data_IF_005582771596
#
_entry.id   IF_005582771596
#
_cell.length_a   1.000
_cell.length_b   1.000
_cell.length_c   1.000
_cell.angle_alpha   90.00
_cell.angle_beta   90.00
_cell.angle_gamma   90.00
#
_symmetry.space_group_name_H-M   'P 1'
#
loop_
_entity.id
_entity.type
_entity.pdbx_description
1 polymer ?
#
# COMPACT_ATOMS: atom_id res chain seq x y z
N UNK A 1 -5.34 -3.62 -10.55
CA UNK A 1 -5.18 -4.51 -9.97
C UNK A 1 -4.53 -3.34 -8.11
N UNK A 2 -3.92 -2.57 -8.10
CA UNK A 2 -3.47 -1.87 -6.86
C UNK A 2 -4.74 -1.36 -6.38
N UNK A 3 -5.63 -0.34 -6.58
CA UNK A 3 -6.52 0.13 -6.89
C UNK A 3 -7.68 -0.71 -6.28
N UNK A 4 -8.25 -1.62 -6.66
CA UNK A 4 -8.64 -2.39 -5.97
C UNK A 4 -8.40 -3.23 -4.51
N UNK A 5 -7.37 -3.54 -4.69
CA UNK A 5 -6.78 -3.89 -3.17
C UNK A 5 -6.66 -2.38 -2.42
N UNK A 6 -6.49 -1.59 -2.86
CA UNK A 6 -6.88 -0.46 -1.91
C UNK A 6 -8.01 -0.22 -1.74
N UNK A 7 -8.87 -0.36 -2.40
CA UNK A 7 -10.24 0.27 -2.07
C UNK A 7 -10.98 -1.02 -1.41
N UNK A 8 -10.79 -2.14 -1.26
CA UNK A 8 -11.11 -3.95 -0.46
C UNK A 8 -10.24 -3.37 1.13
N UNK A 9 -9.13 -3.09 0.87
CA UNK A 9 -8.34 -2.62 2.30
C UNK A 9 -9.35 -1.50 2.44
N UNK A 10 -9.74 -0.20 2.28
CA UNK A 10 -10.64 0.66 3.00
C UNK A 10 -11.88 0.06 3.36
N UNK A 11 -12.42 -0.58 2.57
CA UNK A 11 -13.73 -1.33 3.15
C UNK A 11 -14.10 -2.13 3.99
N UNK A 12 -12.46 -2.94 4.28
CA UNK A 12 -12.65 -4.23 5.46
C UNK A 12 -12.23 -3.39 6.38
N UNK A 13 -11.22 -2.09 6.66
CA UNK A 13 -11.41 -1.43 7.57
C UNK A 13 -12.57 -0.72 8.17
N UNK A 14 -13.45 0.10 7.09
CA UNK A 14 -14.63 0.45 7.22
C UNK A 14 -15.50 -0.38 7.77
N UNK A 15 -16.25 -1.52 7.42
CA UNK A 15 -16.95 -1.98 7.75
C UNK A 15 -16.82 -3.90 7.98
N UNK A 16 -15.87 -4.34 8.00
CA UNK A 16 -15.53 -5.31 8.41
C UNK A 16 -14.82 -5.48 9.99
N UNK A 17 -14.18 -4.75 10.36
CA UNK A 17 -13.80 -4.06 11.39
C UNK A 17 -14.67 -3.28 12.39
N UNK A 18 -14.51 -2.34 11.40
CA UNK A 18 -15.11 -1.10 12.28
C UNK A 18 -16.83 -1.55 12.26
N UNK A 19 -17.55 0.06 12.43
CA UNK A 19 -18.92 0.44 12.52
C UNK A 19 -19.59 0.84 11.75
N UNK A 20 -18.95 0.96 10.32
CA UNK A 20 -19.10 1.45 9.33
C UNK A 20 -19.58 3.19 9.69
N UNK A 21 -19.18 3.66 10.27
CA UNK A 21 -20.05 5.07 10.57
C UNK A 21 -18.55 6.09 10.03
N UNK A 22 -19.34 6.56 8.68
CA UNK A 22 -18.33 7.29 7.84
C UNK A 22 -18.01 9.08 8.96
N UNK A 23 -18.75 9.22 9.54
CA UNK A 23 -18.61 10.54 10.75
C UNK A 23 -19.50 11.44 9.97
N UNK A 24 -19.38 12.73 10.41
CA UNK A 24 -20.28 14.00 9.88
C UNK A 24 -18.92 15.10 9.73
N UNK A 25 -18.89 15.95 8.20
CA UNK A 25 -18.03 16.93 8.04
C UNK A 25 -16.43 16.49 8.09
N UNK A 26 -15.84 15.08 8.28
CA UNK A 26 -14.60 14.84 8.99
C UNK A 26 -13.10 15.23 7.77
N UNK A 27 -14.35 15.64 6.56
CA UNK A 27 -12.85 16.55 5.93
C UNK A 27 -12.95 17.95 5.80
N UNK A 28 -13.38 18.32 6.42
CA UNK A 28 -13.49 20.09 7.54
C UNK A 28 -12.33 20.33 8.36
N UNK A 29 -12.79 19.15 9.16
CA UNK A 29 -12.17 19.18 10.63
C UNK A 29 -12.27 18.20 11.03
N UNK A 30 -10.85 17.71 12.01
CA UNK A 30 -10.45 16.23 12.55
C UNK A 30 -12.08 16.27 14.04
N UNK A 31 -12.59 15.39 14.16
CA UNK A 31 -13.08 14.98 15.24
C UNK A 31 -12.89 13.59 15.40
N UNK A 32 -11.75 13.59 16.84
CA UNK A 32 -11.70 12.43 17.29
C UNK A 32 -12.55 11.26 17.34
N UNK A 33 -13.96 11.44 18.06
CA UNK A 33 -14.48 10.65 18.32
C UNK A 33 -15.53 10.18 17.51
N UNK A 34 -15.34 10.98 16.05
CA UNK A 34 -16.35 10.60 15.23
C UNK A 34 -16.04 10.43 13.71
N UNK A 35 -14.52 10.61 13.39
CA UNK A 35 -14.02 10.67 12.35
C UNK A 35 -12.39 9.67 12.39
N UNK A 36 -12.21 8.90 13.68
CA UNK A 36 -11.30 8.56 13.62
C UNK A 36 -11.29 7.15 12.82
N UNK A 37 -12.46 6.33 12.73
CA UNK A 37 -12.68 5.52 12.05
C UNK A 37 -12.02 5.36 10.57
N UNK A 38 -13.04 6.65 10.21
CA UNK A 38 -12.36 7.26 8.75
C UNK A 38 -11.15 7.21 8.32
N UNK A 39 -10.49 8.13 9.60
CA UNK A 39 -8.86 8.22 9.62
C UNK A 39 -8.24 7.09 9.14
N UNK A 40 -8.65 6.45 10.04
CA UNK A 40 -7.92 4.77 10.19
C UNK A 40 -8.07 4.06 9.32
N UNK A 41 -8.95 4.13 8.41
CA UNK A 41 -8.66 3.20 7.32
C UNK A 41 -8.66 4.18 5.69
N UNK A 42 -8.56 5.42 5.88
CA UNK A 42 -7.41 6.15 4.87
C UNK A 42 -5.98 5.79 5.53
N UNK A 43 -5.84 5.90 6.00
CA UNK A 43 -4.55 5.66 7.07
C UNK A 43 -3.82 4.16 6.38
N UNK A 44 -4.76 3.08 6.11
CA UNK A 44 -4.65 1.70 5.89
C UNK A 44 -4.34 1.61 4.07
N UNK A 45 -5.52 2.42 3.49
CA UNK A 45 -5.10 2.29 2.15
C UNK A 45 -3.85 3.02 1.87
N UNK A 46 -3.69 4.34 2.65
CA UNK A 46 -2.31 5.41 2.06
C UNK A 46 -0.88 4.36 2.26
N UNK A 47 -1.07 3.58 3.36
CA UNK A 47 0.10 3.09 3.79
C UNK A 47 -0.06 1.34 3.00
N UNK A 48 -1.39 0.56 2.34
CA UNK A 48 -1.23 -0.12 1.37
C UNK A 48 -0.73 0.62 -0.13
N UNK A 49 -1.59 1.66 -0.36
CA UNK A 49 -1.29 1.90 -1.63
C UNK A 49 0.65 2.50 -2.03
N UNK A 50 0.72 2.68 -0.64
CA UNK A 50 2.78 3.13 -0.67
C UNK A 50 3.46 2.39 -1.09
N UNK A 51 3.64 1.32 0.02
CA UNK A 51 4.10 0.02 0.02
C UNK A 51 4.21 -0.46 -1.55
N UNK A 52 2.65 -0.92 -2.20
CA UNK A 52 2.30 -1.73 -3.21
C UNK A 52 2.83 -0.93 -4.36
N UNK A 53 3.14 0.44 -4.41
CA UNK A 53 3.52 1.09 -5.03
C UNK A 53 5.46 1.20 -5.30
N UNK A 54 6.32 1.35 -4.12
CA UNK A 54 7.53 0.58 -4.17
C UNK A 54 7.88 -0.59 -4.19
N UNK A 55 6.86 -1.64 -4.42
CA UNK A 55 7.16 -2.25 -4.47
C UNK A 55 6.78 -3.12 -6.05
N UNK A 56 5.93 -1.94 -6.67
CA UNK A 56 6.16 -1.92 -8.25
C UNK A 56 7.20 -1.63 -8.94
N UNK A 57 7.67 -0.84 -8.42
CA UNK A 57 8.73 -0.03 -9.01
C UNK A 57 10.57 -1.11 -9.41
N UNK A 58 9.90 -2.16 -8.23
CA UNK A 58 10.78 -3.71 -8.74
C UNK A 58 10.38 -4.60 -9.78
N UNK A 59 9.21 -4.67 -9.75
CA UNK A 59 8.24 -5.01 -10.91
C UNK A 59 8.55 -4.69 -12.53
N UNK A 60 8.66 -3.17 -12.46
CA UNK A 60 8.70 -2.30 -13.54
C UNK A 60 9.94 -2.62 -13.98
N UNK A 61 10.87 -2.55 -13.62
CA UNK A 61 12.67 -2.99 -13.30
C UNK A 61 12.43 -3.62 -14.87
N UNK A 62 12.11 -5.15 -15.08
CA UNK A 62 12.26 -6.07 -15.94
C UNK A 62 10.51 -6.32 -16.30
N UNK A 63 9.89 -6.19 -17.46
CA UNK A 63 9.10 -6.22 -18.00
C UNK A 63 8.63 -8.13 -18.60
N UNK A 64 9.61 -8.97 -18.26
CA UNK A 64 9.77 -10.13 -18.54
C UNK A 64 10.17 -11.26 -17.89
N UNK A 65 10.74 -11.30 -16.65
CA UNK A 65 11.89 -11.88 -15.98
C UNK A 65 10.85 -11.44 -14.42
N UNK A 66 10.87 -13.03 -14.11
CA UNK A 66 10.32 -12.44 -12.14
C UNK A 66 10.80 -11.56 -11.92
N UNK A 67 10.50 -10.40 -10.75
CA UNK A 67 10.92 -9.73 -9.89
C UNK A 67 11.00 -10.16 -8.67
N UNK A 68 10.14 -11.03 -7.86
CA UNK A 68 10.36 -11.59 -7.00
C UNK A 68 11.14 -13.33 -7.00
N UNK A 69 11.94 -13.27 -7.87
CA UNK A 69 12.84 -14.87 -7.71
C UNK A 69 13.80 -14.59 -7.11
N UNK A 70 14.46 -15.92 -6.55
CA UNK A 70 15.55 -16.17 -5.79
C UNK A 70 17.03 -15.56 -6.98
N UNK A 71 17.03 -15.75 -7.89
CA UNK A 71 17.76 -14.81 -8.76
C UNK A 71 17.66 -13.56 -9.28
N UNK A 72 16.50 -12.75 -9.09
CA UNK A 72 16.30 -11.43 -8.96
C UNK A 72 16.64 -11.34 -7.67
N UNK A 73 16.48 -11.33 -6.89
CA UNK A 73 17.31 -10.79 -5.36
C UNK A 73 18.21 -11.24 -5.01
N UNK A 74 19.26 -12.13 -5.04
CA UNK A 74 20.83 -12.23 -5.45
C UNK A 74 21.24 -11.59 -6.31
N UNK A 75 20.70 -11.07 -7.27
CA UNK A 75 21.69 -10.44 -8.55
C UNK A 75 22.06 -9.38 -7.73
N UNK A 76 23.35 -8.30 -8.30
CA UNK A 76 23.54 -6.75 -8.10
C UNK A 76 22.22 -6.35 -8.47
N UNK A 77 21.64 -5.29 -7.82
CA UNK A 77 20.08 -4.43 -8.18
C UNK A 77 21.35 -2.86 -8.48
N UNK A 78 20.56 -1.80 -9.00
CA UNK A 78 20.68 -0.87 -8.76
C UNK A 78 20.72 -0.08 -7.73
N UNK A 79 21.50 0.48 -6.85
CA UNK A 79 22.06 1.20 -5.61
C UNK A 79 20.71 2.25 -5.54
N UNK A 80 20.18 2.97 -6.24
CA UNK A 80 19.45 4.55 -6.05
C UNK A 80 17.92 3.73 -6.13
N UNK A 81 17.77 2.89 -6.83
CA UNK A 81 16.36 1.91 -7.16
C UNK A 81 16.46 1.50 -5.23
N UNK A 82 17.34 0.63 -5.04
CA UNK A 82 16.94 0.73 -3.45
C UNK A 82 17.02 1.79 -2.16
N UNK A 83 17.73 2.80 -2.39
CA UNK A 83 17.97 4.02 -1.75
C UNK A 83 16.84 4.79 -2.06
N UNK A 84 16.26 4.85 -3.20
CA UNK A 84 15.08 5.39 -2.85
C UNK A 84 13.69 4.90 -2.68
N UNK A 85 13.76 3.48 -2.88
CA UNK A 85 12.68 2.53 -1.98
C UNK A 85 12.44 2.93 -0.51
N UNK A 86 13.95 2.66 0.15
CA UNK A 86 13.70 2.86 1.07
C UNK A 86 13.26 4.70 1.89
N UNK A 87 13.98 5.31 1.17
CA UNK A 87 13.68 6.67 1.47
C UNK A 87 12.08 6.89 1.69
N UNK A 88 11.39 6.36 0.13
CA UNK A 88 9.91 6.30 0.36
C UNK A 88 9.13 5.33 2.02
N UNK A 89 9.95 4.63 2.07
CA UNK A 89 9.13 3.87 2.93
C UNK A 89 9.43 4.85 4.71
N UNK A 90 10.66 5.39 4.87
CA UNK A 90 11.31 6.09 5.68
C UNK A 90 10.00 6.96 5.61
N UNK A 91 9.61 8.13 4.48
CA UNK A 91 8.28 9.12 4.57
C UNK A 91 7.14 8.74 4.97
N UNK A 92 6.86 7.43 4.27
CA UNK A 92 5.72 7.22 4.31
C UNK A 92 5.11 6.41 6.46
N UNK A 93 6.27 6.11 6.73
CA UNK A 93 6.33 5.90 7.94
C UNK A 93 5.94 7.71 9.10
N UNK A 94 7.10 8.29 8.55
CA UNK A 94 6.91 9.95 8.95
C UNK A 94 5.86 10.40 9.11
N UNK A 95 4.82 9.81 7.86
CA UNK A 95 3.40 10.69 7.24
C UNK A 95 2.68 10.42 8.16
N UNK A 96 2.87 9.05 8.14
CA UNK A 96 1.71 7.89 9.37
C UNK A 96 1.63 8.29 10.37
N UNK A 97 2.40 8.47 11.41
CA UNK A 97 3.04 8.58 12.70
C UNK A 97 3.19 9.47 13.51
N UNK A 98 3.77 10.84 12.68
CA UNK A 98 3.68 12.18 13.06
C UNK A 98 2.85 12.98 13.52
N UNK A 99 2.22 13.07 14.67
CA UNK A 99 0.74 14.06 14.87
C UNK A 99 0.86 15.18 14.04
N UNK A 100 -0.04 16.10 13.60
CA UNK A 100 -0.49 17.15 12.63
C UNK A 100 -0.34 16.60 11.31
N UNK A 101 0.87 16.12 11.06
CA UNK A 101 0.93 16.22 9.84
C UNK A 101 -0.15 14.76 8.91
N UNK A 102 -0.11 13.39 10.00
CA UNK A 102 -0.86 12.57 9.65
C UNK A 102 -2.56 13.53 9.71
N UNK A 103 -3.22 13.98 10.92
CA UNK A 103 -4.76 14.75 10.85
C UNK A 103 -4.93 16.24 10.12
N UNK A 104 -3.92 16.82 10.47
CA UNK A 104 -4.28 18.04 9.57
C UNK A 104 -3.98 18.04 8.14
N UNK A 105 -2.29 17.50 7.49
CA UNK A 105 -1.94 17.53 6.41
C UNK A 105 -2.49 16.71 5.64
N UNK A 106 -2.78 14.93 5.62
CA UNK A 106 -3.04 13.87 4.93
C UNK A 106 -4.05 13.62 5.24
N UNK A 107 -4.79 14.12 6.91
CA UNK A 107 -6.16 13.55 7.09
C UNK A 107 -6.46 12.43 7.13
N UNK A 108 -5.89 11.45 7.79
CA UNK A 108 -6.02 10.18 8.06
C UNK A 108 -4.94 10.08 9.57
N UNK A 109 -4.93 8.94 10.12
CA UNK A 109 -4.97 8.13 11.07
C UNK A 109 -3.48 7.40 11.29
N UNK A 110 -2.94 7.39 12.24
CA UNK A 110 -2.07 5.88 12.55
C UNK A 110 -2.90 4.82 12.38
N UNK A 111 -2.80 3.49 12.04
CA UNK A 111 -2.53 2.58 11.73
C UNK A 111 -1.76 1.11 12.55
N UNK A 112 -2.64 -0.28 12.97
CA UNK A 112 -1.61 -0.95 13.89
C UNK A 112 -1.54 -2.27 13.97
N UNK A 113 -2.89 -3.12 13.75
CA UNK A 113 -3.06 -4.35 13.25
C UNK A 113 -3.31 -4.48 11.76
N UNK A 114 -3.59 -3.17 11.20
CA UNK A 114 -3.80 -2.99 9.44
C UNK A 114 -2.52 -3.58 8.79
N UNK A 115 -1.51 -2.92 9.04
CA UNK A 115 0.05 -3.85 9.01
C UNK A 115 -0.08 -5.41 8.55
N UNK A 116 -0.75 -6.10 9.00
CA UNK A 116 -1.18 -7.53 9.06
C UNK A 116 -1.84 -7.46 7.56
N UNK A 117 -2.85 -7.04 7.48
CA UNK A 117 -3.50 -6.36 5.91
C UNK A 117 -2.67 -6.12 4.95
N UNK A 118 -1.81 -4.87 5.09
CA UNK A 118 -0.70 -4.63 4.46
C UNK A 118 -0.13 -5.65 4.04
N UNK A 119 0.62 -6.77 4.62
CA UNK A 119 1.60 -7.72 4.17
C UNK A 119 0.53 -8.61 3.21
N UNK A 120 -0.92 -8.56 3.98
CA UNK A 120 -1.73 -9.91 2.72
C UNK A 120 -1.84 -9.30 1.42
N UNK A 121 -1.99 -7.71 1.60
CA UNK A 121 -2.53 -7.43 0.03
C UNK A 121 -1.38 -7.21 -0.51
N UNK A 122 -0.10 -7.15 0.05
CA UNK A 122 1.28 -6.94 -1.16
C UNK A 122 1.52 -8.52 -1.56
N UNK A 123 1.22 -9.52 -0.73
CA UNK A 123 1.61 -10.99 -1.07
C UNK A 123 0.64 -11.25 -2.93
N UNK A 124 -0.93 -10.73 -2.36
CA UNK A 124 -2.23 -10.63 -3.58
C UNK A 124 -1.39 -9.81 -4.93
N UNK A 125 -0.91 -8.86 -4.36
CA UNK A 125 -0.19 -8.17 -5.27
C UNK A 125 1.00 -9.25 -5.93
N UNK A 126 1.29 -9.44 -5.69
CA UNK A 126 2.87 -10.15 -5.63
C UNK A 126 2.13 -11.07 -7.03
N UNK A 127 1.72 -11.86 -6.59
CA UNK A 127 0.84 -13.26 -6.96
C UNK A 127 0.29 -12.70 -8.22
N UNK A 128 -0.64 -11.47 -8.22
CA UNK A 128 -1.20 -11.11 -9.46
C UNK A 128 -0.22 -10.61 -10.57
N UNK A 129 0.84 -9.96 -10.14
CA UNK A 129 2.22 -9.18 -11.17
C UNK A 129 2.67 -9.95 -11.73
N UNK A 130 3.04 -11.29 -10.97
CA UNK A 130 3.95 -12.63 -11.13
C UNK A 130 3.11 -13.84 -12.34
N UNK A 131 1.64 -13.36 -11.96
CA UNK A 131 1.11 -14.50 -12.97
C UNK A 131 0.83 -13.80 -13.69
N UNK A 132 0.82 -12.24 -14.01
CA UNK A 132 0.03 -11.56 -15.59
C UNK A 132 1.75 -11.77 -16.52
N UNK A 133 3.05 -12.11 -15.72
CA UNK A 133 4.30 -11.88 -16.52
C UNK A 133 4.26 -13.54 -16.96
N UNK A 134 3.80 -14.03 -16.18
CA UNK A 134 3.92 -15.67 -16.35
C UNK A 134 2.51 -15.74 -17.75
N UNK A 135 1.81 -15.25 -17.58
CA UNK A 135 0.61 -15.76 -18.53
C UNK A 135 1.33 -14.80 -20.17
N UNK A 136 1.94 -13.62 -20.20
CA UNK A 136 2.33 -13.15 -21.20
C UNK A 136 3.51 -13.62 -21.96
N UNK A 137 4.30 -14.43 -20.98
CA UNK A 137 5.19 -15.26 -21.37
C UNK A 137 4.98 -16.43 -22.42
N UNK A 138 3.64 -16.91 -21.75
CA UNK A 138 3.10 -18.67 -22.44
C UNK A 138 2.57 -18.14 -23.49
N UNK A 139 1.64 -17.21 -23.21
CA UNK A 139 0.35 -16.89 -24.55
C UNK A 139 0.69 -15.97 -25.25
N UNK A 140 1.13 -14.54 -25.32
CA UNK A 140 1.21 -13.04 -25.72
C UNK A 140 2.20 -13.02 -26.41
N UNK A 141 3.21 -14.11 -26.22
CA UNK A 141 4.42 -14.15 -26.97
C UNK A 141 4.21 -14.38 -28.91
N UNK A 142 4.02 -14.20 -29.67
CA UNK A 142 4.10 -14.21 -30.97
C UNK A 142 5.19 -13.31 -31.65
#
# INVERSE_FOLDING_TARGET
>A
MMGLICLANFAIVMFGWGDGNLGVHCNLSYDEDNCYLVYRARGALFATMTVLLLLHGYTCRDLKHPAWSWKALTTKQNYYLHASTLFGFAIMFVTLYVPVLNTHVFRHAPIDWEWGMVAASTLVYIVLAESWKWLRRTWLTI
#
